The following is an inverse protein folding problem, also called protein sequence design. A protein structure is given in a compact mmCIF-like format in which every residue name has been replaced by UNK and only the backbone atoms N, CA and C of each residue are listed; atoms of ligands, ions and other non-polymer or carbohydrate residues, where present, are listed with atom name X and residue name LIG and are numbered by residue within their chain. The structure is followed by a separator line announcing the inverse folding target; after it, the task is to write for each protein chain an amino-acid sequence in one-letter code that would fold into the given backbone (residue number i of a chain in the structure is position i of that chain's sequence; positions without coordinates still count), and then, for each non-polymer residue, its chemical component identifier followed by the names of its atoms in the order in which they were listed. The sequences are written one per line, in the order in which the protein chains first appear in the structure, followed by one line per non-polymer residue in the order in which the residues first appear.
data_IF_673733908224
#
_entry.id   IF_673733908224
#
_cell.length_a   1.000
_cell.length_b   1.000
_cell.length_c   1.000
_cell.angle_alpha   90.00
_cell.angle_beta   90.00
_cell.angle_gamma   90.00
#
_symmetry.space_group_name_H-M   'P 1'
#
loop_
_entity.id
_entity.type
_entity.pdbx_description
1 polymer ?
#
# COMPACT_ATOMS: atom_id res chain seq x y z
N UNK A 1 56.34 -12.05 22.69
CA UNK A 1 56.66 -13.51 22.45
C UNK A 1 54.96 -14.35 22.57
N UNK A 2 55.21 -14.32 20.82
CA UNK A 2 53.92 -14.99 20.32
C UNK A 2 52.17 -14.61 20.43
N UNK A 3 51.51 -14.44 19.25
CA UNK A 3 50.93 -15.35 18.13
C UNK A 3 50.24 -15.98 18.99
N UNK A 4 48.94 -16.06 18.43
CA UNK A 4 48.52 -16.77 16.92
C UNK A 4 47.00 -16.38 16.80
N UNK A 5 46.68 -16.19 15.38
CA UNK A 5 45.16 -15.87 15.06
C UNK A 5 44.99 -17.55 14.71
N UNK A 6 43.67 -18.08 15.66
CA UNK A 6 42.90 -19.20 14.89
C UNK A 6 41.55 -19.44 14.34
N UNK A 7 41.87 -19.13 13.32
CA UNK A 7 40.71 -19.21 11.95
C UNK A 7 39.81 -20.24 12.27
N UNK A 8 38.84 -20.25 12.76
CA UNK A 8 37.44 -21.66 12.38
C UNK A 8 36.78 -20.79 11.17
N UNK A 9 37.35 -22.31 10.64
CA UNK A 9 37.08 -23.09 9.06
C UNK A 9 36.67 -23.96 9.17
N UNK A 10 35.69 -24.05 8.15
CA UNK A 10 34.95 -25.06 7.74
C UNK A 10 33.88 -25.92 8.34
N UNK A 11 32.58 -26.11 7.49
CA UNK A 11 32.02 -26.54 6.42
C UNK A 11 30.70 -26.79 6.78
N UNK A 12 29.56 -26.52 6.08
CA UNK A 12 28.37 -26.58 5.67
C UNK A 12 28.21 -27.36 4.32
N UNK A 13 28.24 -28.92 3.70
CA UNK A 13 27.28 -28.94 3.14
C UNK A 13 26.12 -30.11 3.08
N UNK A 14 24.45 -29.91 2.84
CA UNK A 14 24.14 -30.94 1.95
C UNK A 14 23.06 -32.08 2.78
N UNK A 15 22.09 -31.24 2.79
CA UNK A 15 21.21 -32.41 2.37
C UNK A 15 20.12 -31.46 1.76
N UNK A 16 20.40 -32.59 0.02
CA UNK A 16 19.15 -32.47 -0.58
C UNK A 16 18.46 -33.28 -0.39
N UNK A 17 17.24 -32.37 -0.01
CA UNK A 17 15.63 -32.90 -0.72
C UNK A 17 15.23 -32.71 -2.00
N UNK A 18 15.00 -33.25 -2.62
CA UNK A 18 14.72 -33.32 -4.22
C UNK A 18 13.18 -33.75 -3.52
N UNK A 19 12.16 -32.89 -3.56
CA UNK A 19 10.93 -32.61 -3.52
C UNK A 19 10.49 -31.67 -4.56
N UNK A 20 10.37 -32.36 -5.94
CA UNK A 20 9.56 -31.54 -7.26
C UNK A 20 8.46 -31.15 -6.84
N UNK A 21 8.09 -29.57 -7.07
CA UNK A 21 6.52 -29.57 -6.68
C UNK A 21 6.44 -29.66 -7.89
N UNK A 22 5.30 -30.84 -7.85
CA UNK A 22 4.42 -30.90 -8.60
C UNK A 22 3.57 -29.84 -9.12
N UNK A 23 3.90 -29.30 -10.17
CA UNK A 23 3.10 -28.46 -10.78
C UNK A 23 1.88 -28.95 -11.22
N UNK A 24 0.33 -28.44 -10.09
CA UNK A 24 -0.76 -28.18 -10.37
C UNK A 24 -1.10 -27.23 -10.65
N UNK A 25 -1.12 -26.87 -12.29
CA UNK A 25 -1.79 -25.94 -13.17
C UNK A 25 -3.47 -25.95 -12.40
N UNK A 26 -3.40 -24.82 -11.49
CA UNK A 26 -4.82 -24.84 -11.60
C UNK A 26 -4.85 -23.27 -11.92
N UNK A 27 -5.11 -23.13 -13.59
CA UNK A 27 -5.13 -22.53 -14.34
C UNK A 27 -6.86 -21.73 -14.40
N UNK A 28 -6.81 -21.63 -12.63
CA UNK A 28 -8.69 -20.78 -12.66
C UNK A 28 -8.14 -19.41 -11.96
N UNK A 29 -6.96 -18.85 -12.58
CA UNK A 29 -7.08 -16.95 -11.84
C UNK A 29 -6.95 -16.63 -13.08
N UNK A 30 -7.94 -16.60 -14.04
CA UNK A 30 -7.99 -15.36 -15.41
C UNK A 30 -8.66 -15.16 -16.03
N UNK A 31 -10.37 -14.94 -14.83
CA UNK A 31 -10.98 -13.86 -14.85
C UNK A 31 -12.25 -13.49 -13.97
N UNK A 32 -11.15 -12.98 -13.11
CA UNK A 32 -11.80 -11.63 -12.18
C UNK A 32 -11.26 -9.83 -12.61
N UNK A 33 -11.55 -9.55 -14.09
CA UNK A 33 -10.95 -7.99 -14.07
C UNK A 33 -12.01 -7.41 -13.13
N UNK A 34 -11.33 -7.28 -12.00
CA UNK A 34 -12.46 -6.51 -10.66
C UNK A 34 -12.96 -5.42 -11.29
N UNK A 35 -14.31 -5.52 -11.03
CA UNK A 35 -14.82 -4.06 -11.23
C UNK A 35 -13.82 -3.28 -9.81
N UNK A 36 -13.08 -2.45 -10.34
CA UNK A 36 -12.02 -1.55 -9.67
C UNK A 36 -12.79 -0.16 -9.86
N UNK A 37 -13.81 -0.11 -8.87
CA UNK A 37 -14.19 1.46 -9.10
C UNK A 37 -13.23 2.14 -8.07
N UNK A 38 -12.75 3.23 -8.49
CA UNK A 38 -11.33 3.96 -7.93
C UNK A 38 -12.54 4.61 -6.93
N UNK A 39 -11.75 4.28 -5.37
CA UNK A 39 -12.57 4.74 -4.35
C UNK A 39 -11.77 6.36 -4.19
N UNK A 40 -12.74 6.94 -4.15
CA UNK A 40 -12.55 7.97 -4.22
C UNK A 40 -12.36 8.77 -2.32
N UNK A 41 -11.10 8.62 -2.18
CA UNK A 41 -10.43 9.16 -1.02
C UNK A 41 -10.47 11.03 -0.95
N UNK A 42 -10.21 11.63 0.04
CA UNK A 42 -9.76 13.21 0.26
C UNK A 42 -8.56 13.67 -0.76
N UNK A 43 -8.58 14.65 -1.29
CA UNK A 43 -6.82 15.29 -1.41
C UNK A 43 -7.12 16.21 -0.42
N UNK A 44 -5.67 15.88 -0.23
CA UNK A 44 -4.92 16.54 0.58
C UNK A 44 -4.47 17.75 -0.22
N UNK A 45 -4.27 19.34 0.53
CA UNK A 45 -3.96 20.56 -0.41
C UNK A 45 -3.85 21.25 0.77
N UNK A 46 -2.73 21.95 0.47
CA UNK A 46 -2.24 23.50 1.40
C UNK A 46 -3.60 24.69 1.73
N UNK A 47 -4.06 24.68 0.67
CA UNK A 47 -4.88 25.39 0.90
C UNK A 47 -6.66 24.96 0.27
N UNK A 48 -7.52 24.86 1.03
CA UNK A 48 -8.97 24.63 0.81
C UNK A 48 -9.78 25.67 0.17
N UNK A 49 -10.80 25.19 -0.89
CA UNK A 49 -11.19 26.00 -0.80
C UNK A 49 -12.52 25.69 -1.61
N UNK A 50 -14.59 25.96 -1.47
CA UNK A 50 -15.15 25.65 -2.01
C UNK A 50 -15.09 25.33 -3.35
N UNK A 51 -15.63 24.22 -4.65
CA UNK A 51 -15.65 24.09 -5.73
C UNK A 51 -17.38 24.15 -6.33
N UNK A 52 -17.97 24.07 -5.54
CA UNK A 52 -19.49 23.93 -5.85
C UNK A 52 -20.56 24.22 -4.75
N UNK A 53 -21.54 25.11 -4.64
CA UNK A 53 -22.75 25.31 -3.74
C UNK A 53 -22.48 24.60 -2.81
N UNK A 54 -22.60 22.83 -3.17
CA UNK A 54 -22.91 21.92 -2.02
C UNK A 54 -21.49 21.70 -1.42
N UNK A 55 -20.45 22.36 -1.87
CA UNK A 55 -19.31 22.23 -1.06
C UNK A 55 -19.73 23.17 0.34
N UNK A 56 -19.20 22.14 1.43
CA UNK A 56 -19.04 23.08 2.93
C UNK A 56 -18.12 22.74 3.57
N UNK A 57 -17.45 23.74 4.03
CA UNK A 57 -16.26 23.42 5.32
C UNK A 57 -16.45 23.15 6.46
N UNK A 58 -15.91 22.08 6.59
CA UNK A 58 -15.94 21.25 8.45
C UNK A 58 -14.30 21.80 8.82
N UNK A 59 -14.23 21.66 10.27
CA UNK A 59 -13.14 21.92 11.00
C UNK A 59 -13.58 20.37 11.99
N UNK A 60 -12.57 18.86 11.52
CA UNK A 60 -12.52 17.52 12.54
C UNK A 60 -10.97 18.18 12.89
N UNK A 61 -10.56 17.58 14.07
CA UNK A 61 -9.24 16.83 14.62
C UNK A 61 -8.15 18.05 14.35
N UNK A 62 -8.56 19.06 14.48
CA UNK A 62 -7.64 19.99 14.70
C UNK A 62 -7.63 20.74 12.74
N UNK A 63 -8.04 19.98 11.88
CA UNK A 63 -7.73 20.32 10.18
C UNK A 63 -8.93 20.81 9.26
N UNK A 64 -8.95 21.49 8.39
CA UNK A 64 -9.96 22.06 7.95
C UNK A 64 -10.34 20.88 6.72
N UNK A 65 -11.15 20.74 6.70
CA UNK A 65 -11.98 19.62 5.39
C UNK A 65 -13.20 20.09 4.26
N UNK A 66 -13.09 20.00 3.13
CA UNK A 66 -14.24 20.16 2.66
C UNK A 66 -14.59 18.72 2.24
N UNK A 67 -16.29 18.94 2.35
CA UNK A 67 -16.88 17.71 2.13
C UNK A 67 -18.11 18.19 0.88
N UNK A 68 -18.45 17.49 0.16
CA UNK A 68 -19.78 17.53 -1.08
C UNK A 68 -20.71 16.45 -0.77
N UNK A 69 -21.92 16.43 -0.71
CA UNK A 69 -22.76 15.43 -0.98
C UNK A 69 -22.88 14.79 -2.23
N UNK A 70 -23.14 16.06 -3.44
CA UNK A 70 -23.15 15.40 -4.71
C UNK A 70 -21.94 15.41 -5.34
N UNK A 71 -20.91 16.00 -5.25
CA UNK A 71 -19.43 15.36 -5.92
C UNK A 71 -18.71 14.68 -5.17
N UNK A 72 -18.10 13.66 -5.07
CA UNK A 72 -16.91 12.95 -3.96
C UNK A 72 -15.23 13.02 -5.17
N UNK A 73 -15.34 14.27 -5.91
CA UNK A 73 -14.00 14.56 -6.43
C UNK A 73 -13.92 15.78 -5.95
N UNK A 74 -14.82 16.46 -4.61
CA UNK A 74 -14.27 17.84 -4.79
C UNK A 74 -14.13 17.57 -2.96
N UNK A 75 -13.90 16.37 -2.38
CA UNK A 75 -13.48 15.93 -1.33
C UNK A 75 -12.02 16.38 -0.83
N UNK A 76 -11.39 17.30 -0.05
CA UNK A 76 -10.12 18.28 0.15
C UNK A 76 -10.03 18.39 2.09
N UNK A 77 -8.73 18.14 1.93
CA UNK A 77 -8.31 18.23 3.59
C UNK A 77 -6.66 19.33 3.08
N UNK A 78 -7.10 20.17 4.49
CA UNK A 78 -5.81 20.51 4.38
C UNK A 78 -4.94 20.08 5.56
N UNK A 79 -3.30 20.23 4.94
CA UNK A 79 -2.10 20.22 5.26
C UNK A 79 -1.85 18.62 4.81
#
# INVERSE_FOLDING_TARGET
MFRIAAAVSRSLPSLRVSAKPLAVCNSVFASTTQLLSPIRTFKTKSAVKKMCPDCYLVKRKGRVFVYCKSNGKHKQRQG
#
